data_IF_121990432254
#
_entry.id   IF_121990432254
#
_cell.length_a   1.000
_cell.length_b   1.000
_cell.length_c   1.000
_cell.angle_alpha   90.00
_cell.angle_beta   90.00
_cell.angle_gamma   90.00
#
_symmetry.space_group_name_H-M   'P 1'
#
loop_
_entity.id
_entity.type
_entity.pdbx_description
1 polymer ?
#
# COMPACT_ATOMS: atom_id res chain seq x y z
N UNK A 1 -5.28 24.59 1.11
CA UNK A 1 -5.85 22.76 1.31
C UNK A 1 -6.80 23.18 2.20
N UNK A 2 -7.86 22.31 2.78
CA UNK A 2 -8.53 22.05 4.03
C UNK A 2 -7.76 21.02 5.02
N UNK A 3 -7.86 21.86 6.14
CA UNK A 3 -6.89 21.13 7.26
C UNK A 3 -6.99 19.37 7.21
N UNK A 4 -6.46 18.47 7.63
CA UNK A 4 -6.70 16.88 7.92
C UNK A 4 -7.85 16.82 9.04
N UNK A 5 -7.58 17.28 9.90
CA UNK A 5 -8.77 17.64 11.11
C UNK A 5 -10.57 17.79 10.74
N UNK A 6 -10.95 16.50 11.12
CA UNK A 6 -12.60 16.45 11.05
C UNK A 6 -13.07 17.02 12.13
N UNK A 7 -13.98 17.39 12.62
CA UNK A 7 -14.60 17.86 14.10
C UNK A 7 -14.22 17.08 14.98
N UNK A 8 -14.51 15.53 14.95
CA UNK A 8 -14.40 14.74 15.64
C UNK A 8 -12.19 15.04 16.27
N UNK A 9 -11.42 14.72 15.09
CA UNK A 9 -10.12 15.16 15.71
C UNK A 9 -10.53 16.18 16.08
N UNK A 10 -10.95 17.47 15.96
CA UNK A 10 -10.86 18.80 16.56
C UNK A 10 -11.68 18.64 17.90
N UNK A 11 -12.25 17.98 18.31
CA UNK A 11 -12.87 17.54 19.78
C UNK A 11 -11.96 17.19 20.30
N UNK A 12 -11.26 15.95 19.84
CA UNK A 12 -10.23 15.52 20.53
C UNK A 12 -8.85 16.25 21.12
N UNK A 13 -8.56 17.33 20.53
CA UNK A 13 -7.51 17.89 20.40
C UNK A 13 -7.81 18.92 21.30
N UNK A 14 -9.11 19.35 21.65
CA UNK A 14 -9.55 20.22 22.59
C UNK A 14 -9.71 19.78 23.60
N UNK A 15 -10.24 18.48 24.13
CA UNK A 15 -10.30 17.75 25.60
C UNK A 15 -8.83 17.65 25.76
N UNK A 16 -7.95 17.12 24.80
CA UNK A 16 -6.49 16.74 25.53
C UNK A 16 -5.29 17.87 25.52
N UNK A 17 -5.54 18.94 25.34
CA UNK A 17 -5.13 20.47 24.94
C UNK A 17 -4.09 19.94 24.00
N UNK A 18 -3.77 19.51 22.79
CA UNK A 18 -2.97 19.33 21.75
C UNK A 18 -3.52 20.14 20.31
N UNK A 19 -4.27 21.32 20.87
CA UNK A 19 -4.61 21.58 19.02
C UNK A 19 -3.72 22.16 18.71
N UNK A 20 -2.53 22.93 19.33
CA UNK A 20 -1.57 24.03 19.34
C UNK A 20 -0.64 23.01 18.94
N UNK A 21 -0.53 21.88 18.84
CA UNK A 21 0.68 20.86 18.55
C UNK A 21 0.30 20.37 17.14
N UNK A 22 -1.23 20.30 17.08
CA UNK A 22 -2.14 19.74 15.86
C UNK A 22 -1.83 20.46 14.60
N UNK A 23 -2.36 22.11 15.03
CA UNK A 23 -2.09 22.65 14.02
C UNK A 23 -0.13 22.86 13.55
N UNK A 24 0.22 23.11 14.71
CA UNK A 24 1.88 23.09 13.99
C UNK A 24 2.57 21.80 13.55
N UNK A 25 1.78 20.86 13.65
CA UNK A 25 2.24 19.17 12.74
C UNK A 25 1.59 19.75 11.48
N UNK A 26 0.17 20.23 11.22
CA UNK A 26 -0.22 20.73 10.04
C UNK A 26 0.23 21.04 9.52
N UNK A 27 0.73 22.58 9.54
CA UNK A 27 1.69 23.31 8.66
C UNK A 27 3.29 22.56 8.53
N UNK A 28 3.50 22.08 9.31
CA UNK A 28 5.57 21.27 8.98
C UNK A 28 4.80 20.35 8.16
N UNK A 29 4.07 19.41 8.76
CA UNK A 29 4.35 17.90 7.34
C UNK A 29 3.11 17.79 6.48
N UNK A 30 1.85 18.72 6.75
CA UNK A 30 0.92 18.10 6.25
C UNK A 30 0.50 18.65 4.78
N UNK A 31 1.08 20.19 5.14
CA UNK A 31 0.57 21.60 4.01
C UNK A 31 1.40 20.94 2.45
N UNK A 32 2.21 20.63 2.76
CA UNK A 32 3.06 20.26 1.29
C UNK A 32 2.59 18.85 1.26
N UNK A 33 2.35 17.83 0.83
CA UNK A 33 2.25 16.59 0.15
C UNK A 33 3.45 16.00 -1.08
N UNK A 34 4.51 16.70 -0.60
CA UNK A 34 5.19 16.23 -2.18
C UNK A 34 6.51 15.07 -0.95
N UNK A 35 6.97 14.18 -1.93
CA UNK A 35 7.98 12.84 -1.65
C UNK A 35 9.19 13.45 -2.11
N UNK A 36 9.99 13.85 -0.72
CA UNK A 36 11.61 14.00 -0.78
C UNK A 36 12.20 12.72 -1.39
N UNK A 37 13.29 13.11 -1.31
CA UNK A 37 14.80 12.32 -1.62
C UNK A 37 14.71 11.18 -0.30
N UNK A 38 14.49 11.37 1.15
CA UNK A 38 14.61 10.32 1.87
C UNK A 38 13.22 9.56 2.04
N UNK A 39 12.24 10.12 2.01
CA UNK A 39 10.76 9.42 1.80
C UNK A 39 10.79 8.46 0.35
N UNK A 40 11.51 8.53 -0.84
CA UNK A 40 11.47 7.70 -1.87
C UNK A 40 12.35 6.83 -1.17
N UNK A 41 13.73 7.43 -0.82
CA UNK A 41 14.50 5.62 -0.41
C UNK A 41 13.88 5.38 0.32
N UNK A 42 12.98 5.79 1.72
CA UNK A 42 12.36 5.03 2.28
C UNK A 42 11.26 4.26 1.88
N UNK A 43 10.68 4.44 0.71
CA UNK A 43 9.23 3.84 0.16
C UNK A 43 10.49 2.72 -0.58
N UNK A 44 11.21 2.80 -1.45
CA UNK A 44 11.36 2.29 -2.64
C UNK A 44 12.08 1.00 -1.92
N UNK A 45 12.88 1.13 -0.71
CA UNK A 45 13.54 0.07 -0.09
C UNK A 45 12.50 -0.87 0.48
N UNK A 46 11.23 -0.62 0.93
CA UNK A 46 10.85 -0.92 1.63
C UNK A 46 9.65 -2.84 0.89
N UNK A 47 9.53 -3.76 1.61
CA UNK A 47 9.55 -4.97 0.90
C UNK A 47 7.48 -5.17 0.98
N UNK A 48 6.93 -4.15 2.18
CA UNK A 48 5.48 -4.33 2.07
C UNK A 48 4.86 -2.96 2.73
N UNK A 49 3.60 -2.90 2.67
CA UNK A 49 2.65 -1.90 2.78
C UNK A 49 1.14 -2.03 3.46
N UNK A 50 0.94 -2.06 4.10
CA UNK A 50 -0.72 -2.12 4.41
C UNK A 50 -1.43 -0.94 3.60
N UNK A 51 -2.40 -1.61 2.67
CA UNK A 51 -3.54 -0.52 1.89
C UNK A 51 -4.59 -0.56 2.23
N UNK A 52 -4.88 0.91 3.12
CA UNK A 52 -6.47 1.07 3.44
C UNK A 52 -7.42 1.63 2.16
N UNK A 53 -8.65 1.01 2.05
CA UNK A 53 -9.88 1.71 1.24
C UNK A 53 -10.75 1.14 1.50
N UNK A 54 -11.78 1.93 0.97
CA UNK A 54 -13.13 1.93 1.41
C UNK A 54 -14.06 1.77 -0.01
N UNK A 55 -15.27 0.96 0.24
CA UNK A 55 -16.52 1.29 -0.83
C UNK A 55 -17.15 2.44 -0.57
N UNK A 56 -17.75 2.64 -1.45
CA UNK A 56 -18.54 3.74 -1.98
C UNK A 56 -19.54 4.46 -0.65
N UNK A 57 -19.90 3.68 -0.29
CA UNK A 57 -20.51 3.87 1.25
C UNK A 57 -19.80 3.91 2.83
N UNK A 58 -18.40 3.79 2.67
CA UNK A 58 -17.40 4.22 3.31
C UNK A 58 -16.91 3.08 3.93
N UNK A 59 -17.51 1.51 3.63
CA UNK A 59 -17.01 0.43 4.51
C UNK A 59 -15.53 0.37 4.22
N UNK A 60 -14.94 0.12 5.62
CA UNK A 60 -13.05 0.28 5.37
C UNK A 60 -12.63 -1.56 4.66
N UNK A 61 -11.35 -1.52 4.22
CA UNK A 61 -10.77 -2.67 3.59
C UNK A 61 -9.40 -2.23 4.37
N UNK A 62 -8.84 -3.26 4.74
CA UNK A 62 -7.42 -2.75 4.96
C UNK A 62 -6.63 -4.36 4.38
N UNK A 63 -5.18 -4.23 4.14
CA UNK A 63 -5.03 -4.96 3.06
C UNK A 63 -3.26 -5.01 3.00
N UNK A 64 -2.50 -6.21 3.26
CA UNK A 64 -1.69 -6.52 2.84
C UNK A 64 -1.15 -6.58 1.37
N UNK A 65 0.21 -5.51 0.93
CA UNK A 65 0.63 -5.75 0.03
C UNK A 65 2.55 -6.13 -0.14
N UNK A 66 3.06 -6.89 -0.42
CA UNK A 66 4.21 -7.79 -0.30
C UNK A 66 4.96 -7.35 -1.45
N UNK A 67 6.15 -7.38 -2.20
CA UNK A 67 6.83 -7.58 -3.04
C UNK A 67 8.18 -7.88 -2.33
N UNK A 68 9.24 -7.56 -3.57
CA UNK A 68 10.98 -7.62 -3.38
C UNK A 68 11.02 -6.11 -3.27
N UNK A 69 12.18 -4.93 -2.60
CA UNK A 69 12.66 -4.03 -2.64
C UNK A 69 12.71 -3.32 -4.25
N UNK A 70 11.45 -2.10 -4.32
CA UNK A 70 11.41 -1.61 -5.27
C UNK A 70 9.95 -1.93 -6.18
N UNK A 71 9.30 -2.48 -5.51
CA UNK A 71 8.04 -3.20 -5.92
C UNK A 71 7.13 -1.61 -5.93
N UNK A 72 7.10 -0.73 -4.76
CA UNK A 72 6.54 0.13 -4.58
C UNK A 72 7.55 1.54 -5.34
N UNK A 73 7.07 2.03 -6.41
CA UNK A 73 8.12 3.05 -7.28
C UNK A 73 7.67 4.70 -6.98
N UNK A 74 8.03 5.75 -6.56
CA UNK A 74 8.08 6.81 -6.56
C UNK A 74 8.48 7.65 -7.78
N UNK A 75 7.43 7.86 -8.56
CA UNK A 75 7.28 8.36 -10.29
C UNK A 75 7.95 9.79 -10.29
N UNK A 76 7.19 10.56 -9.70
CA UNK A 76 7.62 11.68 -9.25
C UNK A 76 7.11 12.44 -7.98
N UNK A 77 7.29 13.46 -7.93
CA UNK A 77 7.56 14.05 -5.87
C UNK A 77 5.85 13.83 -5.69
N UNK A 78 5.10 13.22 -6.13
CA UNK A 78 3.50 13.07 -5.86
C UNK A 78 2.93 11.79 -6.26
N UNK A 79 3.50 11.53 -7.10
CA UNK A 79 2.91 9.89 -7.71
C UNK A 79 3.67 8.73 -7.33
N UNK A 80 3.07 7.85 -6.41
CA UNK A 80 3.75 6.26 -6.31
C UNK A 80 2.97 5.15 -7.28
N UNK A 81 3.72 4.57 -7.29
CA UNK A 81 3.12 3.23 -8.22
C UNK A 81 3.69 1.94 -7.71
N UNK A 82 2.89 1.28 -7.73
CA UNK A 82 2.80 -0.55 -7.50
C UNK A 82 1.95 -1.82 -8.39
N UNK A 83 2.37 -2.58 -8.22
CA UNK A 83 1.58 -3.92 -9.15
C UNK A 83 0.68 -4.18 -8.67
N UNK A 84 -0.48 -4.74 -9.26
CA UNK A 84 -1.29 -5.66 -8.44
C UNK A 84 -1.04 -7.20 -8.94
N UNK A 85 -0.55 -8.25 -7.83
CA UNK A 85 -0.74 -9.39 -8.10
C UNK A 85 -1.55 -10.51 -8.29
N UNK A 86 -1.33 -11.50 -8.61
CA UNK A 86 -2.49 -12.64 -8.36
C UNK A 86 -2.85 -12.91 -6.95
N UNK A 87 -3.89 -13.27 -6.46
CA UNK A 87 -4.30 -13.48 -4.91
C UNK A 87 -5.57 -14.61 -5.15
N UNK A 88 -6.78 -13.99 -4.22
CA UNK A 88 -7.61 -15.13 -3.37
C UNK A 88 -8.67 -14.84 -5.12
N UNK A 89 -9.05 -14.06 -5.87
CA UNK A 89 -9.98 -13.86 -6.96
C UNK A 89 -10.79 -12.90 -6.38
N UNK A 90 -10.88 -12.28 -5.00
CA UNK A 90 -11.73 -11.37 -4.56
C UNK A 90 -12.25 -9.58 -4.87
N UNK A 91 -10.94 -9.42 -5.46
CA UNK A 91 -10.26 -7.99 -5.53
C UNK A 91 -11.16 -6.88 -4.88
N UNK A 92 -11.29 -7.15 -3.62
CA UNK A 92 -11.97 -6.32 -2.54
C UNK A 92 -11.58 -5.03 -2.35
N UNK A 93 -10.15 -4.78 -2.19
CA UNK A 93 -9.44 -3.82 -2.14
C UNK A 93 -9.25 -2.91 -3.73
N UNK A 94 -8.98 -3.87 -4.86
CA UNK A 94 -8.90 -3.25 -5.81
C UNK A 94 -10.49 -2.21 -6.55
N UNK A 95 -11.62 -3.49 -6.07
CA UNK A 95 -13.02 -3.32 -6.91
C UNK A 95 -13.43 -1.67 -5.97
N UNK A 96 -12.95 -1.44 -4.41
CA UNK A 96 -13.08 -0.62 -4.38
C UNK A 96 -12.10 0.84 -5.02
N UNK A 97 -11.31 0.74 -5.26
CA UNK A 97 -10.53 2.05 -6.27
C UNK A 97 -11.20 2.35 -7.10
N UNK A 98 -11.97 1.21 -8.31
CA UNK A 98 -12.76 1.85 -8.76
C UNK A 98 -14.30 2.79 -8.92
N UNK A 99 -14.92 2.67 -7.40
CA UNK A 99 -16.01 2.79 -6.81
C UNK A 99 -15.34 4.27 -5.79
N UNK A 100 -14.49 4.31 -5.50
CA UNK A 100 -14.12 5.25 -4.14
C UNK A 100 -12.26 5.42 -4.14
N UNK A 101 -11.68 5.75 -5.02
CA UNK A 101 -10.44 6.21 -5.55
C UNK A 101 -9.42 6.64 -4.20
N UNK A 102 -10.17 6.62 -3.07
CA UNK A 102 -9.47 7.07 -1.76
C UNK A 102 -8.87 6.16 -1.02
N UNK A 103 -6.92 6.58 -0.63
CA UNK A 103 -6.27 5.60 -0.42
C UNK A 103 -5.65 6.28 0.94
N UNK A 104 -5.66 4.98 1.79
CA UNK A 104 -4.29 5.23 2.97
C UNK A 104 -3.14 4.14 2.50
N UNK A 105 -2.10 4.71 2.61
CA UNK A 105 -1.16 3.23 2.57
C UNK A 105 -0.21 3.81 3.56
N UNK A 106 -0.04 2.89 4.64
CA UNK A 106 1.43 3.04 5.64
C UNK A 106 1.72 2.08 5.14
N UNK A 107 3.34 2.55 5.17
CA UNK A 107 4.76 1.59 4.85
C UNK A 107 5.15 1.77 6.36
N UNK A 108 5.83 0.61 6.79
CA UNK A 108 6.74 0.51 8.18
C UNK A 108 7.73 -0.17 8.09
N UNK A 109 8.79 0.51 8.14
CA UNK A 109 10.17 -0.49 8.43
C UNK A 109 9.84 -1.25 9.58
N UNK A 110 9.98 -2.00 10.09
CA UNK A 110 10.30 -3.01 11.14
C UNK A 110 11.54 -3.83 11.78
N UNK A 111 12.47 -3.69 10.42
CA UNK A 111 13.68 -4.11 10.37
C UNK A 111 14.83 -3.65 10.74
N UNK A 112 14.92 -2.58 10.80
CA UNK A 112 15.91 -1.25 11.39
C UNK A 112 16.03 -1.26 12.54
N UNK A 113 17.45 -0.50 12.99
CA UNK A 113 17.64 -0.27 14.37
C UNK A 113 16.74 0.78 15.01
N UNK A 114 16.31 1.42 13.93
CA UNK A 114 15.26 2.65 14.70
C UNK A 114 14.03 2.22 13.64
N UNK A 115 12.99 1.60 14.22
CA UNK A 115 11.81 1.35 13.48
C UNK A 115 11.20 2.92 12.90
N UNK A 116 10.89 3.08 11.87
CA UNK A 116 10.25 4.06 11.30
C UNK A 116 8.59 3.71 10.32
N UNK A 117 8.15 4.63 9.92
CA UNK A 117 6.48 4.49 9.44
C UNK A 117 6.47 6.02 8.90
N UNK A 118 5.98 5.61 7.52
CA UNK A 118 5.30 6.60 6.41
C UNK A 118 3.99 6.57 6.99
N UNK A 119 3.20 7.54 5.94
CA UNK A 119 2.02 6.95 5.73
C UNK A 119 1.73 8.29 4.29
N UNK A 120 0.97 7.55 3.77
CA UNK A 120 0.86 8.73 2.38
C UNK A 120 -0.75 8.29 1.88
N UNK A 121 -1.32 8.92 2.24
CA UNK A 121 -2.93 9.07 1.77
C UNK A 121 -2.79 9.90 0.34
N UNK A 122 -3.91 9.47 -0.53
CA UNK A 122 -4.16 9.71 -2.07
C UNK A 122 -5.33 9.40 -2.71
N UNK A 123 -5.49 9.60 -4.22
CA UNK A 123 -6.23 9.26 -4.83
C UNK A 123 -5.55 8.16 -6.01
N UNK A 124 -6.08 7.22 -5.54
CA UNK A 124 -5.54 5.91 -6.46
C UNK A 124 -6.40 5.97 -8.41
N UNK A 125 -5.33 5.52 -9.16
CA UNK A 125 -5.91 4.39 -10.28
C UNK A 125 -5.40 3.45 -10.52
N UNK A 126 -6.06 2.69 -11.75
CA UNK A 126 -5.81 1.42 -11.85
C UNK A 126 -5.55 1.66 -13.53
N UNK A 127 -4.09 1.17 -14.14
CA UNK A 127 -4.06 0.75 -15.37
C UNK A 127 -3.91 -0.69 -15.92
N UNK A 128 -4.51 -1.16 -16.65
CA UNK A 128 -4.15 -2.39 -17.03
C UNK A 128 -3.17 -2.50 -18.27
N UNK A 129 -2.72 -1.44 -19.05
CA UNK A 129 -2.07 -1.19 -19.98
C UNK A 129 -0.79 -0.28 -19.62
N UNK A 130 -0.51 -0.10 -18.32
CA UNK A 130 1.03 0.68 -18.01
C UNK A 130 2.06 0.56 -18.52
N UNK A 131 2.64 1.30 -18.74
CA UNK A 131 3.86 1.11 -19.21
C UNK A 131 5.18 0.36 -18.15
N UNK A 132 4.29 0.47 -17.10
CA UNK A 132 5.39 -0.12 -15.87
C UNK A 132 5.36 -1.43 -15.64
N UNK A 133 4.02 -2.17 -16.19
CA UNK A 133 4.16 -3.33 -16.25
C UNK A 133 4.67 -4.28 -16.78
N UNK A 134 5.42 -3.73 -17.66
CA UNK A 134 7.02 -4.57 -17.92
C UNK A 134 7.85 -5.05 -17.13
N UNK A 135 8.04 -3.78 -15.95
CA UNK A 135 8.78 -3.93 -14.88
C UNK A 135 8.47 -4.77 -13.96
N UNK A 136 7.25 -5.17 -13.50
CA UNK A 136 6.62 -5.96 -12.48
C UNK A 136 6.45 -7.56 -13.25
N UNK A 137 6.95 -8.59 -13.20
CA UNK A 137 6.79 -9.53 -13.30
C UNK A 137 5.55 -10.15 -12.89
N UNK A 138 4.79 -10.92 -13.70
CA UNK A 138 3.40 -11.62 -13.47
C UNK A 138 2.35 -10.67 -12.80
N UNK A 139 2.59 -9.17 -13.04
CA UNK A 139 1.51 -7.98 -12.64
C UNK A 139 0.39 -7.94 -13.58
N UNK A 140 -0.60 -7.84 -13.04
CA UNK A 140 -2.00 -8.17 -13.73
C UNK A 140 -2.74 -6.71 -14.18
N UNK A 141 -1.88 -5.70 -13.00
CA UNK A 141 -1.92 -3.99 -13.63
C UNK A 141 -1.53 -3.52 -12.77
N UNK A 142 -0.94 -2.19 -12.96
CA UNK A 142 -0.26 -0.94 -12.16
C UNK A 142 -1.89 -0.61 -11.12
N UNK A 143 -1.52 0.22 -9.99
CA UNK A 143 -2.20 1.02 -9.37
C UNK A 143 -1.14 2.42 -9.08
N UNK A 144 -1.30 3.31 -9.20
CA UNK A 144 -0.93 4.70 -9.48
C UNK A 144 -1.52 5.46 -8.24
N UNK A 145 -0.67 5.80 -6.90
CA UNK A 145 -1.55 6.73 -6.05
C UNK A 145 -0.86 8.51 -6.17
N UNK A 146 -1.87 9.10 -6.32
CA UNK A 146 -1.55 10.64 -6.33
C UNK A 146 -1.52 10.84 -4.90
N UNK A 147 -0.56 11.20 -4.19
CA UNK A 147 -0.41 11.72 -3.37
C UNK A 147 -1.11 12.89 -2.87
N UNK A 148 -1.90 12.93 -1.93
CA UNK A 148 -2.70 14.21 -1.26
C UNK A 148 -2.32 14.73 0.03
N UNK A 149 -1.56 13.51 0.74
CA UNK A 149 -0.46 13.80 1.99
C UNK A 149 0.04 12.86 2.13
N UNK A 150 1.57 13.35 2.50
CA UNK A 150 2.94 12.40 2.95
C UNK A 150 3.34 12.99 4.41
N UNK A 151 3.66 11.68 5.10
CA UNK A 151 4.44 12.23 6.53
C UNK A 151 4.73 11.11 7.54
N UNK A 152 5.78 12.12 8.20
CA UNK A 152 6.19 10.71 8.94
C UNK A 152 5.25 10.51 10.17
N UNK A 153 5.20 9.28 10.95
CA UNK A 153 4.44 9.22 12.24
C UNK A 153 5.32 8.66 13.57
N UNK A 154 5.19 8.90 14.30
CA UNK A 154 6.42 8.83 15.79
C UNK A 154 6.36 7.23 15.74
N UNK A 155 7.54 6.56 15.54
CA UNK A 155 7.44 5.20 15.66
C UNK A 155 7.56 4.12 17.12
N UNK A 156 6.48 4.93 18.28
CA UNK A 156 6.76 5.39 19.90
C UNK A 156 6.49 3.38 19.86
N UNK A 157 5.35 3.09 19.09
CA UNK A 157 4.85 1.89 19.28
C UNK A 157 4.90 0.43 18.51
N UNK A 158 6.30 0.84 17.12
CA UNK A 158 6.68 -0.01 16.64
C UNK A 158 7.21 -1.22 17.33
N UNK A 159 6.93 -2.22 16.74
CA UNK A 159 8.28 -3.60 17.59
C UNK A 159 8.79 -3.73 16.36
N UNK A 160 10.49 -3.55 16.88
CA UNK A 160 11.32 -3.91 16.06
C UNK A 160 11.19 -6.03 16.01
N UNK A 161 11.20 -6.17 14.33
CA UNK A 161 10.94 -7.40 14.21
C UNK A 161 12.56 -7.64 13.35
N UNK A 162 12.74 -8.89 12.63
CA UNK A 162 13.77 -9.72 11.98
C UNK A 162 13.04 -9.79 10.92
N UNK A 163 13.06 -9.84 9.87
CA UNK A 163 12.65 -10.69 8.35
C UNK A 163 13.54 -12.03 8.49
N UNK A 164 12.84 -12.87 8.68
CA UNK A 164 13.06 -14.34 8.67
C UNK A 164 13.63 -15.47 6.75
N UNK A 165 12.47 -14.62 6.45
CA UNK A 165 12.91 -14.72 4.85
C UNK A 165 11.58 -14.29 4.07
N UNK A 166 11.85 -14.47 3.22
CA UNK A 166 10.80 -13.28 1.38
C UNK A 166 9.98 -14.32 1.02
N UNK A 167 8.51 -14.51 0.86
CA UNK A 167 7.88 -14.83 0.36
C UNK A 167 7.97 -15.57 -1.08
N UNK A 168 8.06 -16.47 -1.44
CA UNK A 168 8.62 -17.50 -2.59
C UNK A 168 7.41 -17.16 -3.74
N UNK A 169 5.90 -16.33 -2.61
CA UNK A 169 4.90 -15.94 -3.69
C UNK A 169 5.01 -14.62 -4.37
N UNK A 170 6.67 -14.03 -3.82
CA UNK A 170 6.72 -12.66 -4.44
C UNK A 170 6.95 -13.04 -6.22
N UNK A 171 6.46 -12.47 -7.24
CA UNK A 171 6.61 -12.75 -8.54
C UNK A 171 8.33 -12.28 -8.88
N UNK A 172 9.24 -12.80 -9.43
CA UNK A 172 10.71 -12.73 -9.91
C UNK A 172 10.91 -13.07 -10.83
N UNK A 173 11.55 -12.33 -12.17
CA UNK A 173 12.12 -13.02 -13.22
C UNK A 173 12.84 -13.93 -13.45
N UNK A 174 13.21 -14.72 -12.18
CA UNK A 174 14.43 -15.48 -12.17
C UNK A 174 13.93 -16.87 -11.34
N UNK A 175 12.99 -16.94 -11.02
CA UNK A 175 12.02 -17.95 -10.12
C UNK A 175 10.08 -18.28 -10.74
N UNK A 176 10.07 -18.91 -10.70
CA UNK A 176 8.43 -19.58 -11.32
C UNK A 176 7.58 -19.13 -9.98
N UNK A 177 6.88 -19.00 -9.51
CA UNK A 177 5.86 -18.50 -8.74
C UNK A 177 5.12 -19.55 -8.49
N UNK A 178 4.84 -20.22 -7.06
CA UNK A 178 4.70 -21.54 -7.35
C UNK A 178 2.83 -21.47 -7.32
N UNK A 179 2.23 -22.51 -7.17
CA UNK A 179 0.38 -22.48 -7.19
C UNK A 179 0.33 -22.70 -5.79
N UNK A 180 -0.58 -22.12 -5.37
CA UNK A 180 -0.62 -22.02 -3.96
C UNK A 180 -1.81 -23.01 -3.53
N UNK A 181 -1.86 -23.76 -2.38
CA UNK A 181 -2.11 -24.87 -1.80
C UNK A 181 -3.76 -24.69 -2.20
N UNK A 182 -4.26 -23.67 -1.89
CA UNK A 182 -5.59 -23.73 -2.08
C UNK A 182 -6.43 -23.62 -3.16
N UNK A 183 -5.24 -23.37 -4.54
CA UNK A 183 -6.01 -23.58 -5.69
C UNK A 183 -5.85 -24.90 -6.47
N UNK A 184 -5.02 -25.75 -5.40
CA UNK A 184 -5.35 -27.07 -5.74
C UNK A 184 -6.28 -28.14 -4.80
N UNK A 185 -6.92 -27.36 -3.90
CA UNK A 185 -8.05 -27.92 -3.31
C UNK A 185 -9.22 -28.13 -4.29
N UNK A 186 -10.01 -29.08 -3.55
CA UNK A 186 -11.19 -29.87 -4.26
C UNK A 186 -12.67 -28.96 -4.85
N UNK A 187 -12.21 -28.25 -4.08
CA UNK A 187 -13.05 -27.01 -3.92
C UNK A 187 -13.32 -25.69 -4.84
N UNK A 188 -12.15 -25.67 -5.28
CA UNK A 188 -11.83 -24.60 -5.61
C UNK A 188 -11.43 -24.99 -7.15
N UNK A 189 -11.45 -26.31 -7.63
CA UNK A 189 -10.53 -26.85 -8.85
C UNK A 189 -11.56 -26.86 -10.18
N UNK A 190 -12.60 -26.34 -10.21
CA UNK A 190 -13.62 -26.35 -10.95
C UNK A 190 -14.46 -25.26 -11.05
N UNK A 191 -14.02 -24.14 -10.60
CA UNK A 191 -14.37 -22.47 -10.56
C UNK A 191 -12.67 -21.51 -10.80
N UNK A 192 -12.08 -21.94 -10.62
CA UNK A 192 -10.41 -21.44 -10.73
C UNK A 192 -10.83 -20.65 -12.43
N UNK A 193 -10.14 -19.48 -12.33
CA UNK A 193 -9.41 -18.91 -13.29
C UNK A 193 -9.16 -19.80 -14.59
N UNK A 194 -9.56 -19.62 -16.19
CA UNK A 194 -8.93 -20.21 -17.20
C UNK A 194 -6.90 -20.38 -17.06
N UNK A 195 -6.64 -18.84 -16.32
CA UNK A 195 -4.85 -18.83 -16.63
C UNK A 195 -4.49 -19.75 -15.50
N UNK A 196 -5.36 -20.20 -14.71
CA UNK A 196 -4.82 -21.47 -13.58
C UNK A 196 -5.53 -22.23 -13.95
N UNK A 197 -6.65 -22.94 -14.43
CA UNK A 197 -6.36 -24.06 -15.33
C UNK A 197 -5.53 -24.91 -15.82
N UNK A 198 -4.84 -25.91 -15.25
CA UNK A 198 -3.80 -27.11 -15.53
C UNK A 198 -2.54 -26.68 -15.31
N UNK A 199 -2.36 -25.56 -14.28
CA UNK A 199 -1.36 -25.70 -13.68
C UNK A 199 -1.31 -26.56 -12.53
N UNK A 200 -0.30 -27.25 -12.56
CA UNK A 200 0.27 -28.61 -11.41
C UNK A 200 1.37 -27.97 -11.25
N UNK A 201 1.95 -28.64 -9.75
CA UNK A 201 3.19 -28.15 -9.05
C UNK A 201 4.27 -28.39 -9.42
#
# INVERSE_FOLDING_TARGET
MSSPYNRGSRHLQDRFDTRRLADRLDEKFLANPVIGAEDRAFIERMEMFFLATADAEGRPQCSYKGGDPGFVRVLDERTVAFPNYDGNGMYLSMGNLLENPHVGMLIIDFTSARPSRLRLCGVASIAESDSLLAAYPEAQFVVRVRATQVFPNCPRYIHRMDLVERSPFVPRADHETPVPDWKQASWAHDVLPARDQGRER
#
